data_IF_190019843927
#
_entry.id   IF_190019843927
#
_cell.length_a   1.000
_cell.length_b   1.000
_cell.length_c   1.000
_cell.angle_alpha   90.00
_cell.angle_beta   90.00
_cell.angle_gamma   90.00
#
_symmetry.space_group_name_H-M   'P 1'
#
loop_
_entity.id
_entity.type
_entity.pdbx_description
1 polymer ?
#
# COMPACT_ATOMS: atom_id res chain seq x y z
N UNK A 1 -3.91 8.52 1.85
CA UNK A 1 -4.89 7.65 1.40
C UNK A 1 -4.93 6.36 2.97
N UNK A 2 -5.55 6.17 3.22
CA UNK A 2 -6.41 5.54 4.82
C UNK A 2 -6.69 4.07 4.39
N UNK A 3 -5.89 3.17 4.89
CA UNK A 3 -6.32 1.26 5.33
C UNK A 3 -6.72 1.26 6.71
N UNK A 4 -8.10 0.82 5.79
CA UNK A 4 -9.17 0.29 7.13
C UNK A 4 -9.30 -0.97 7.63
N UNK A 5 -9.15 -1.50 8.27
CA UNK A 5 -9.00 -2.86 8.92
C UNK A 5 -9.80 -2.87 10.25
N UNK A 6 -11.29 -3.68 10.16
CA UNK A 6 -11.92 -3.86 11.43
C UNK A 6 -12.90 -2.32 11.66
N UNK A 7 -13.07 -1.56 10.84
CA UNK A 7 -13.29 -0.32 11.50
C UNK A 7 -12.23 1.08 12.25
N UNK A 8 -10.61 0.37 11.86
CA UNK A 8 -9.54 1.14 12.41
C UNK A 8 -8.68 1.51 11.36
N UNK A 9 -7.95 2.95 11.57
CA UNK A 9 -7.13 3.15 10.66
C UNK A 9 -5.61 2.33 10.42
N UNK A 10 -5.43 1.40 9.91
CA UNK A 10 -4.32 0.43 10.34
C UNK A 10 -3.07 0.81 9.72
N UNK A 11 -3.20 1.80 8.43
CA UNK A 11 -2.20 2.79 8.18
C UNK A 11 -3.35 4.16 7.12
N UNK A 12 -1.77 4.92 7.11
CA UNK A 12 -2.55 5.97 6.31
C UNK A 12 -1.00 6.89 5.98
N UNK A 13 -1.40 6.91 4.53
CA UNK A 13 0.14 7.80 3.39
C UNK A 13 -0.26 8.65 2.68
N UNK A 14 0.78 9.06 1.85
CA UNK A 14 0.79 9.49 0.50
C UNK A 14 1.66 8.90 -0.79
N UNK A 15 0.50 8.76 -1.25
CA UNK A 15 0.58 7.64 -3.19
C UNK A 15 0.54 8.28 -3.69
N UNK A 16 1.91 7.89 -5.26
CA UNK A 16 2.02 9.07 -6.23
C UNK A 16 2.50 8.23 -7.37
N UNK A 17 1.21 8.18 -8.49
CA UNK A 17 1.21 7.70 -9.51
C UNK A 17 1.81 8.23 -9.97
N UNK A 18 2.78 7.86 -11.10
CA UNK A 18 3.32 8.13 -12.25
C UNK A 18 2.68 7.67 -13.97
N UNK A 19 2.72 8.07 -14.55
CA UNK A 19 1.80 8.22 -15.70
C UNK A 19 2.93 6.25 -16.85
N UNK A 20 3.93 6.15 -16.48
CA UNK A 20 4.52 5.14 -16.71
C UNK A 20 4.12 3.75 -16.10
N UNK A 21 3.00 3.37 -15.31
CA UNK A 21 2.56 2.41 -14.30
C UNK A 21 3.57 2.60 -13.02
N UNK A 22 4.63 3.39 -12.95
CA UNK A 22 5.04 3.42 -11.51
C UNK A 22 4.26 4.10 -9.97
N UNK A 23 4.37 3.45 -9.19
CA UNK A 23 3.85 3.79 -7.69
C UNK A 23 5.11 4.39 -7.19
N UNK A 24 4.71 4.91 -5.82
CA UNK A 24 5.19 5.39 -4.65
C UNK A 24 4.43 5.65 -3.45
N UNK A 25 4.55 4.96 -2.50
CA UNK A 25 4.04 5.19 -1.40
C UNK A 25 4.93 5.68 0.10
N UNK A 26 4.31 6.46 0.65
CA UNK A 26 4.83 6.84 1.75
C UNK A 26 4.14 7.07 3.08
N UNK A 27 4.13 6.28 4.17
CA UNK A 27 3.19 5.86 4.61
C UNK A 27 3.46 6.14 6.19
N UNK A 28 2.47 5.80 7.65
CA UNK A 28 2.81 5.66 8.88
C UNK A 28 3.17 4.67 9.95
N UNK A 29 3.32 3.73 8.87
CA UNK A 29 3.77 2.10 9.77
C UNK A 29 5.66 2.73 10.29
N UNK A 30 5.92 2.17 11.50
CA UNK A 30 7.03 2.31 11.83
C UNK A 30 8.71 2.17 10.78
N UNK A 31 9.47 2.84 10.79
CA UNK A 31 10.45 2.35 9.77
C UNK A 31 10.79 1.39 9.41
N UNK A 32 11.23 0.75 10.46
CA UNK A 32 11.28 -0.70 11.11
C UNK A 32 10.47 -1.74 10.08
N UNK A 33 8.94 -1.32 10.24
CA UNK A 33 7.96 -2.18 9.26
C UNK A 33 7.85 -1.86 7.86
N UNK A 34 8.72 -1.01 7.21
CA UNK A 34 8.78 -0.73 5.87
C UNK A 34 7.56 0.49 5.70
N UNK A 35 8.02 1.47 5.74
CA UNK A 35 7.11 2.55 5.43
C UNK A 35 6.97 3.42 4.22
N UNK A 36 8.10 2.50 3.32
CA UNK A 36 8.29 4.02 2.23
C UNK A 36 8.51 2.59 1.21
N UNK A 37 7.74 2.83 0.55
CA UNK A 37 7.33 1.16 -0.75
C UNK A 37 7.40 2.12 -2.34
N UNK A 38 8.27 0.72 -2.92
CA UNK A 38 7.93 1.39 -4.61
C UNK A 38 7.42 0.27 -5.20
N UNK A 39 6.24 0.73 -6.12
CA UNK A 39 5.69 -0.09 -6.50
C UNK A 39 5.46 0.16 -8.36
N UNK A 40 3.84 -0.91 -8.64
CA UNK A 40 3.17 -0.78 -9.65
C UNK A 40 1.78 -0.72 -9.75
N UNK A 41 1.84 0.02 -10.82
CA UNK A 41 0.16 -0.10 -10.98
C UNK A 41 -0.53 -0.06 -12.36
N UNK A 42 -1.25 -0.80 -12.80
CA UNK A 42 -2.06 -0.95 -14.22
C UNK A 42 -3.88 -0.33 -14.19
N UNK A 43 -4.11 0.34 -15.06
CA UNK A 43 -5.73 0.21 -15.00
C UNK A 43 -6.36 -1.30 -15.65
N UNK A 44 -7.25 -1.81 -14.57
CA UNK A 44 -7.61 -2.79 -15.36
C UNK A 44 -9.26 -2.52 -15.53
N UNK A 45 -9.61 -1.31 -15.44
CA UNK A 45 -11.27 -1.11 -16.03
C UNK A 45 -11.41 0.49 -16.17
N UNK A 46 -12.61 0.86 -16.49
CA UNK A 46 -13.02 1.92 -16.12
C UNK A 46 -12.90 2.30 -14.75
N UNK A 47 -11.94 3.50 -14.70
CA UNK A 47 -11.46 4.21 -13.10
C UNK A 47 -11.12 3.12 -11.93
N UNK A 48 -10.49 2.42 -12.65
CA UNK A 48 -10.18 1.02 -11.56
C UNK A 48 -8.78 0.72 -12.22
N UNK A 49 -8.35 0.91 -10.74
CA UNK A 49 -6.48 0.10 -10.82
C UNK A 49 -6.21 -0.76 -10.07
N UNK A 50 -5.46 -1.75 -10.46
CA UNK A 50 -5.09 -2.61 -9.34
C UNK A 50 -3.03 -2.26 -8.96
N UNK A 51 -2.80 -2.05 -8.09
CA UNK A 51 -1.76 -2.16 -7.49
C UNK A 51 -0.23 -3.03 -7.03
N UNK A 52 0.63 -3.25 -6.87
CA UNK A 52 1.64 -3.96 -5.87
C UNK A 52 2.73 -2.69 -5.28
N UNK A 53 2.70 -2.72 -4.32
CA UNK A 53 3.86 -1.97 -3.83
C UNK A 53 4.79 -2.36 -2.77
N UNK A 54 5.92 -3.54 -3.04
CA UNK A 54 6.79 -3.65 -1.75
C UNK A 54 7.10 -2.86 -0.90
N UNK A 55 7.12 -2.87 0.74
CA UNK A 55 8.57 -2.06 1.16
C UNK A 55 9.32 -3.51 1.77
N UNK A 56 10.54 -2.29 2.28
CA UNK A 56 11.47 -3.61 3.42
C UNK A 56 11.02 -3.56 4.42
N UNK A 57 11.00 -4.61 5.30
CA UNK A 57 10.63 -5.03 6.75
C UNK A 57 12.29 -5.30 7.05
N UNK A 58 12.64 -4.62 8.58
CA UNK A 58 13.99 -4.42 9.46
C UNK A 58 13.68 -5.32 10.27
N UNK A 59 14.23 -5.28 11.08
CA UNK A 59 14.84 -6.36 13.00
C UNK A 59 14.15 -4.93 13.28
N UNK A 60 13.82 -5.44 14.62
CA UNK A 60 13.57 -4.68 15.60
C UNK A 60 14.42 -3.34 16.33
N UNK A 61 15.77 -3.68 16.11
CA UNK A 61 16.83 -3.11 15.81
C UNK A 61 16.86 -1.69 15.01
N UNK A 62 16.21 -2.03 13.77
CA UNK A 62 16.17 -1.10 12.28
C UNK A 62 17.31 -1.73 12.00
N UNK A 63 18.02 -1.88 11.93
CA UNK A 63 19.69 -2.38 10.89
C UNK A 63 19.78 -3.83 10.32
N UNK A 64 18.67 -4.61 10.40
CA UNK A 64 18.95 -5.77 9.35
C UNK A 64 17.69 -5.98 8.55
N UNK A 65 17.90 -6.47 7.47
CA UNK A 65 16.51 -6.31 6.65
C UNK A 65 16.33 -8.16 6.79
N UNK A 66 15.07 -7.98 7.37
CA UNK A 66 15.05 -9.15 7.37
C UNK A 66 13.14 -9.84 6.55
N UNK A 67 12.56 -8.92 5.41
CA UNK A 67 12.19 -9.58 4.65
C UNK A 67 11.10 -8.44 3.80
N UNK A 68 9.60 -8.73 3.99
CA UNK A 68 9.25 -7.52 2.77
C UNK A 68 7.94 -7.55 3.28
N UNK A 69 7.34 -6.10 3.11
CA UNK A 69 5.75 -6.06 3.05
C UNK A 69 5.39 -5.94 1.79
N UNK A 70 4.21 -6.93 1.45
CA UNK A 70 3.94 -6.26 0.08
C UNK A 70 2.35 -6.22 0.05
N UNK A 71 2.11 -4.82 -0.18
CA UNK A 71 0.83 -4.46 -0.28
C UNK A 71 -0.06 -4.27 -1.60
N UNK A 72 -1.65 -5.06 -1.51
CA UNK A 72 -1.80 -5.40 -2.87
C UNK A 72 -3.58 -4.44 -3.06
N UNK A 73 -2.98 -3.78 -3.93
CA UNK A 73 -4.46 -2.60 -3.64
C UNK A 73 -5.64 -3.11 -5.04
N UNK A 74 -7.07 -2.53 -4.80
CA UNK A 74 -8.21 -3.15 -6.01
C UNK A 74 -8.48 -1.55 -5.60
N UNK A 75 -7.73 -0.37 -6.58
CA UNK A 75 -8.47 1.18 -6.00
C UNK A 75 -9.83 1.55 -7.13
N UNK A 76 -10.43 2.18 -7.14
CA UNK A 76 -11.63 2.81 -7.55
C UNK A 76 -11.58 3.98 -7.49
N UNK A 77 -11.57 5.00 -8.13
CA UNK A 77 -11.58 6.51 -8.55
C UNK A 77 -13.16 6.81 -8.75
N UNK A 78 -13.53 7.60 -8.20
CA UNK A 78 -15.04 8.91 -8.36
C UNK A 78 -15.46 8.67 -9.51
N UNK A 79 -16.41 9.80 -10.09
CA UNK A 79 -16.43 9.71 -11.45
C UNK A 79 -15.89 11.11 -11.97
N UNK A 80 -15.60 12.33 -10.91
CA UNK A 80 -14.53 13.32 -10.86
C UNK A 80 -13.08 12.49 -10.79
N UNK A 81 -12.77 11.81 -10.35
CA UNK A 81 -11.62 11.73 -10.06
C UNK A 81 -10.61 12.56 -8.86
N UNK A 82 -11.48 12.63 -8.11
CA UNK A 82 -11.30 13.05 -6.73
C UNK A 82 -11.17 12.66 -5.61
N UNK A 83 -11.83 11.22 -5.38
CA UNK A 83 -11.61 11.00 -4.48
C UNK A 83 -11.29 9.37 -4.95
N UNK A 84 -11.27 8.37 -4.14
CA UNK A 84 -11.41 6.92 -4.16
C UNK A 84 -11.69 5.86 -3.07
N UNK A 85 -12.04 4.60 -3.40
CA UNK A 85 -12.53 3.54 -2.55
C UNK A 85 -11.34 2.48 -2.76
N UNK A 86 -11.40 1.51 -2.33
CA UNK A 86 -10.95 0.22 -2.77
C UNK A 86 -10.64 -1.08 -1.84
N UNK A 87 -9.83 -2.09 -1.28
CA UNK A 87 -9.64 -3.12 -0.97
C UNK A 87 -8.35 -2.97 -1.18
N UNK A 88 -7.75 -3.36 -0.03
CA UNK A 88 -5.93 -3.92 0.47
C UNK A 88 -5.73 -5.21 0.83
N UNK A 89 -5.10 -6.05 0.51
CA UNK A 89 -4.35 -7.29 1.40
C UNK A 89 -2.80 -6.01 1.83
N UNK A 90 -2.65 -6.40 2.63
CA UNK A 90 -1.07 -6.72 3.39
C UNK A 90 -0.19 -7.50 3.56
N UNK A 91 0.69 -8.57 3.04
CA UNK A 91 1.49 -9.84 3.17
C UNK A 91 3.04 -9.21 3.75
N UNK A 92 3.08 -9.84 4.88
CA UNK A 92 4.25 -10.02 5.35
C UNK A 92 5.22 -11.11 5.44
N UNK A 93 6.64 -11.24 4.43
CA UNK A 93 7.05 -12.24 3.99
C UNK A 93 8.89 -12.17 4.18
N UNK A 94 9.16 -13.43 4.65
CA UNK A 94 10.91 -12.88 5.28
C UNK A 94 11.23 -13.40 3.71
N UNK A 95 12.57 -13.46 3.79
CA UNK A 95 13.63 -13.05 2.60
C UNK A 95 13.31 -14.55 2.22
N UNK A 96 12.92 -15.25 2.39
CA UNK A 96 12.73 -16.28 1.91
C UNK A 96 11.11 -16.42 0.78
N UNK A 97 10.43 -15.62 1.14
CA UNK A 97 9.06 -16.08 0.92
C UNK A 97 8.01 -16.32 2.17
N UNK A 98 8.33 -16.82 3.24
CA UNK A 98 7.58 -18.14 4.39
C UNK A 98 6.47 -16.48 4.75
N UNK A 99 5.72 -16.21 5.21
CA UNK A 99 4.79 -15.69 5.84
C UNK A 99 5.11 -15.43 7.36
N UNK A 100 5.28 -13.94 7.80
CA UNK A 100 5.32 -13.87 9.14
C UNK A 100 4.70 -13.79 9.95
N UNK A 101 3.57 -13.60 9.56
CA UNK A 101 2.29 -13.52 10.21
C UNK A 101 0.56 -13.41 9.53
N UNK A 102 -0.70 -13.50 9.70
CA UNK A 102 -1.43 -13.58 9.16
C UNK A 102 -1.57 -12.05 7.71
N UNK A 103 -2.43 -12.28 7.11
CA UNK A 103 -2.10 -11.61 6.02
C UNK A 103 -3.41 -10.08 6.80
N UNK A 104 -3.34 -8.73 6.38
CA UNK A 104 -4.06 -8.11 6.89
C UNK A 104 -5.08 -7.64 5.92
N UNK A 105 -6.48 -7.18 5.76
CA UNK A 105 -7.32 -6.95 4.43
C UNK A 105 -8.04 -5.94 4.72
N UNK A 106 -8.32 -5.16 4.40
CA UNK A 106 -9.72 -3.97 4.83
C UNK A 106 -9.82 -3.40 3.50
N UNK A 107 -10.65 -1.72 3.76
CA UNK A 107 -11.02 -1.21 2.59
C UNK A 107 -9.59 0.05 2.66
N UNK A 108 -10.09 0.41 1.26
CA UNK A 108 -9.00 1.81 1.29
C UNK A 108 -10.11 2.89 1.17
N UNK A 109 -9.48 4.19 1.37
CA UNK A 109 -10.28 5.54 1.20
C UNK A 109 -8.94 6.66 1.08
N UNK A 110 -9.17 7.43 -0.15
CA UNK A 110 -8.18 8.53 -0.18
C UNK A 110 -9.18 9.88 -1.06
N UNK A 111 -8.07 10.65 -0.83
CA UNK A 111 -8.92 11.91 -1.67
C UNK A 111 -7.82 12.98 -2.23
N UNK A 112 -7.77 13.15 -3.70
CA UNK A 112 -6.63 13.10 -4.65
C UNK A 112 -5.87 14.58 -4.24
N UNK A 113 -4.72 14.89 -3.53
CA UNK A 113 -3.84 16.11 -3.60
C UNK A 113 -4.48 16.81 -4.68
N UNK A 114 -5.11 18.22 -5.04
CA UNK A 114 -4.41 19.49 -5.85
C UNK A 114 -3.71 20.90 -5.31
N UNK A 115 -3.56 21.43 -6.35
CA UNK A 115 -3.21 23.13 -5.98
C UNK A 115 -4.02 23.38 -5.20
#
# INVERSE_FOLDING_TARGET
MKFISENQVVDEGFDQYHSDGLEILNDTPPPATGNVCLGVYEKTGARTLKLKHPSWIYDSTNTTVIGQAIILENVKLDRGGRTFTGTFTVQLRDLFGNSLGPDITGQLKGDRITP
#
